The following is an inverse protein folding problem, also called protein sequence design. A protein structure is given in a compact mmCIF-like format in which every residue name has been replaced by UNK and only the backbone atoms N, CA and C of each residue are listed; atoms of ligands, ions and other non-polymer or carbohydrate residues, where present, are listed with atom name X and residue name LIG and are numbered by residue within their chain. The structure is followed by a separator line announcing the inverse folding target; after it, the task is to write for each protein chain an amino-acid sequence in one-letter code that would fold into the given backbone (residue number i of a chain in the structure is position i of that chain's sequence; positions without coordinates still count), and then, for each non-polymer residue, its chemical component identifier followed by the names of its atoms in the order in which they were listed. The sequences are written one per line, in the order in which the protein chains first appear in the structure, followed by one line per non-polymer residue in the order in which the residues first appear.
data_IF_490144068251
#
_entry.id   IF_490144068251
#
_cell.length_a   1.000
_cell.length_b   1.000
_cell.length_c   1.000
_cell.angle_alpha   90.00
_cell.angle_beta   90.00
_cell.angle_gamma   90.00
#
_symmetry.space_group_name_H-M   'P 1'
#
loop_
_entity.id
_entity.type
_entity.pdbx_description
1 polymer ?
#
# COMPACT_ATOMS: atom_id res chain seq x y z
N UNK A 1 28.11 -3.41 -2.24
CA UNK A 1 26.54 -2.44 -2.00
C UNK A 1 26.73 -1.15 -1.06
N UNK A 2 26.03 -0.01 -1.81
CA UNK A 2 25.53 1.02 -0.87
C UNK A 2 25.15 0.21 0.59
N UNK A 3 25.23 0.63 1.57
CA UNK A 3 24.59 0.13 3.36
C UNK A 3 23.60 1.28 2.93
N UNK A 4 21.94 0.98 2.76
CA UNK A 4 21.09 1.84 2.85
C UNK A 4 20.50 2.17 4.25
N UNK A 5 20.54 3.02 4.79
CA UNK A 5 19.62 3.49 6.30
C UNK A 5 18.29 2.88 5.87
N UNK A 6 17.59 1.86 6.96
CA UNK A 6 15.59 2.21 6.68
C UNK A 6 15.05 3.07 6.18
N UNK A 7 13.80 2.80 5.20
CA UNK A 7 13.38 3.79 4.78
C UNK A 7 11.79 3.43 4.88
N UNK A 8 10.97 4.70 5.36
CA UNK A 8 10.02 4.87 4.91
C UNK A 8 9.39 5.54 3.52
N UNK A 9 8.60 4.23 3.21
CA UNK A 9 8.01 5.08 1.96
C UNK A 9 6.40 5.67 2.22
N UNK A 10 6.43 7.01 1.46
CA UNK A 10 5.57 7.87 1.52
C UNK A 10 5.34 8.18 0.08
N UNK A 11 3.52 7.51 -0.59
CA UNK A 11 2.95 7.56 -1.58
C UNK A 11 1.70 8.92 -2.06
N UNK A 12 1.90 9.80 -2.69
CA UNK A 12 1.13 10.45 -2.52
C UNK A 12 0.88 10.91 -4.02
N UNK A 13 -0.81 11.13 -4.03
CA UNK A 13 -1.57 11.30 -5.21
C UNK A 13 -1.82 12.69 -5.43
N UNK A 14 -1.32 13.25 -6.79
CA UNK A 14 -1.36 14.74 -7.20
C UNK A 14 -2.21 14.38 -8.56
N UNK A 15 -3.06 14.96 -7.96
CA UNK A 15 -4.61 15.36 -8.67
C UNK A 15 -4.46 16.00 -10.21
N UNK A 16 -3.61 16.92 -10.01
CA UNK A 16 -3.57 18.04 -10.45
C UNK A 16 -2.70 17.26 -11.89
N UNK A 17 -1.73 16.72 -11.32
CA UNK A 17 -0.28 16.32 -13.01
C UNK A 17 -0.94 14.52 -13.11
N UNK A 18 -2.02 14.23 -11.85
CA UNK A 18 -2.60 12.64 -12.48
C UNK A 18 -1.51 11.90 -12.20
N UNK A 19 -0.56 11.82 -10.78
CA UNK A 19 0.64 11.09 -10.86
C UNK A 19 0.42 10.58 -9.58
N UNK A 20 0.88 9.70 -9.44
CA UNK A 20 1.42 9.02 -8.00
C UNK A 20 3.11 9.30 -8.12
N UNK A 21 3.12 10.07 -6.65
CA UNK A 21 4.51 10.31 -6.42
C UNK A 21 5.25 9.55 -4.92
N UNK A 22 6.16 8.58 -5.39
CA UNK A 22 6.94 7.50 -4.33
C UNK A 22 8.16 8.39 -3.94
N UNK A 23 8.15 8.13 -2.36
CA UNK A 23 9.77 9.26 -1.54
C UNK A 23 10.09 7.79 -0.43
N UNK A 24 11.50 7.84 -0.64
CA UNK A 24 11.59 7.04 0.72
C UNK A 24 12.66 8.30 1.57
N UNK A 25 11.99 8.17 2.67
CA UNK A 25 11.69 8.73 3.72
C UNK A 25 12.59 8.54 4.80
N UNK A 26 13.32 9.28 6.07
CA UNK A 26 13.89 8.77 7.19
C UNK A 26 13.03 8.70 8.11
N UNK A 27 13.06 7.44 8.16
CA UNK A 27 11.71 6.96 9.63
C UNK A 27 11.65 7.67 10.72
N UNK A 28 12.90 8.42 11.72
CA UNK A 28 13.17 8.54 12.49
C UNK A 28 12.41 10.52 12.67
N UNK A 29 12.84 11.05 10.91
CA UNK A 29 12.47 12.49 10.98
C UNK A 29 11.02 12.15 10.62
N UNK A 30 10.11 11.27 10.32
CA UNK A 30 9.12 11.05 9.40
C UNK A 30 8.15 10.80 11.15
N UNK A 31 8.78 10.37 12.07
CA UNK A 31 8.23 9.94 13.22
C UNK A 31 7.27 10.72 14.23
N UNK A 32 7.54 12.15 14.02
CA UNK A 32 6.29 13.06 14.53
C UNK A 32 6.02 13.54 14.18
N UNK A 33 5.95 13.57 12.64
CA UNK A 33 4.34 13.66 12.08
C UNK A 33 3.69 12.76 11.86
N UNK A 34 3.70 11.40 11.71
CA UNK A 34 2.87 10.59 12.39
C UNK A 34 1.97 10.38 13.58
N UNK A 35 2.06 11.09 14.87
CA UNK A 35 1.60 10.99 15.99
C UNK A 35 -0.16 11.64 15.89
N UNK A 36 -0.72 10.65 15.65
CA UNK A 36 -2.24 11.01 15.51
C UNK A 36 -3.13 10.44 14.49
N UNK A 37 -2.18 10.29 13.02
CA UNK A 37 -2.69 9.76 11.64
C UNK A 37 -3.40 8.66 12.20
N UNK A 38 -3.85 8.67 10.90
CA UNK A 38 -4.90 7.50 10.70
C UNK A 38 -3.75 6.50 10.53
N UNK A 39 -4.00 5.20 11.52
CA UNK A 39 -2.72 3.91 11.44
C UNK A 39 -3.64 2.49 11.27
N UNK A 40 -3.42 1.82 9.87
CA UNK A 40 -3.51 0.57 9.35
C UNK A 40 -2.93 -0.42 9.37
N UNK A 41 -2.70 -1.00 10.92
CA UNK A 41 -1.66 -2.48 10.89
C UNK A 41 -1.99 -3.90 10.20
N UNK A 42 -0.72 -3.82 9.61
CA UNK A 42 -0.84 -5.03 8.89
C UNK A 42 -0.07 -6.02 9.30
N UNK A 43 -0.27 -7.08 9.91
CA UNK A 43 0.43 -7.77 10.79
C UNK A 43 0.41 -8.93 9.74
N UNK A 44 1.84 -9.48 9.75
CA UNK A 44 2.76 -10.46 8.92
C UNK A 44 1.75 -12.05 9.45
N UNK A 45 1.28 -11.86 11.07
CA UNK A 45 1.11 -13.34 11.20
C UNK A 45 -0.10 -14.24 10.23
N UNK A 46 -1.12 -12.77 10.40
CA UNK A 46 -2.56 -12.81 9.33
C UNK A 46 -1.99 -13.38 8.25
N UNK A 47 -0.41 -13.63 7.60
CA UNK A 47 -0.42 -13.78 6.51
C UNK A 47 0.50 -14.61 5.90
N UNK A 48 0.93 -15.42 7.38
CA UNK A 48 1.82 -16.98 7.19
C UNK A 48 2.99 -16.23 7.08
N UNK A 49 3.39 -14.86 7.77
CA UNK A 49 4.84 -14.43 7.49
C UNK A 49 5.20 -14.34 6.12
N UNK A 50 4.63 -14.33 5.00
CA UNK A 50 4.87 -14.71 3.46
C UNK A 50 4.77 -13.13 3.25
N UNK A 51 5.67 -12.63 2.46
CA UNK A 51 5.66 -11.46 1.69
C UNK A 51 5.51 -11.85 0.12
N UNK A 52 4.34 -12.60 -0.16
CA UNK A 52 4.60 -13.06 -1.65
C UNK A 52 3.90 -11.97 -2.73
N UNK A 53 3.26 -12.41 -3.53
CA UNK A 53 2.99 -11.40 -4.73
C UNK A 53 1.68 -10.96 -4.46
N UNK A 54 0.54 -12.18 -3.86
CA UNK A 54 -0.35 -11.74 -3.47
C UNK A 54 -0.92 -10.85 -2.20
N UNK A 55 0.27 -10.85 -1.14
CA UNK A 55 0.07 -10.14 -0.20
C UNK A 55 0.92 -8.60 -0.91
N UNK A 56 1.91 -9.09 -1.67
CA UNK A 56 2.02 -7.34 -2.67
C UNK A 56 1.22 -6.48 -3.40
N UNK A 57 0.22 -7.02 -3.58
CA UNK A 57 -0.88 -6.97 -4.93
C UNK A 57 -1.97 -6.88 -3.47
N UNK A 58 -2.70 -7.51 -2.81
CA UNK A 58 -3.47 -6.71 -1.34
C UNK A 58 -3.04 -5.37 -0.80
N UNK A 59 -1.46 -5.05 -0.23
CA UNK A 59 -1.07 -4.05 0.63
C UNK A 59 -1.03 -2.82 -1.03
N UNK A 60 -0.71 -2.94 -2.15
CA UNK A 60 -0.59 -2.54 -3.14
C UNK A 60 -2.05 -1.75 -3.14
N UNK A 61 -3.33 -2.65 -3.46
CA UNK A 61 -4.40 -2.01 -3.29
C UNK A 61 -5.09 -1.76 -2.08
N UNK A 62 -4.83 -1.95 -0.71
CA UNK A 62 -5.49 -1.44 0.42
C UNK A 62 -4.78 0.00 0.14
N UNK A 63 -3.59 0.21 0.12
CA UNK A 63 -2.54 1.85 -0.41
C UNK A 63 -4.00 2.76 -1.32
N UNK A 64 -3.57 2.03 -2.19
CA UNK A 64 -4.18 3.12 -3.01
C UNK A 64 -6.23 3.04 -2.71
N UNK A 65 -6.99 2.35 -1.69
CA UNK A 65 -7.86 2.26 -1.57
C UNK A 65 -8.00 3.73 -0.13
N UNK A 66 -7.03 3.87 0.40
CA UNK A 66 -6.51 4.58 1.36
C UNK A 66 -6.48 5.94 1.23
N UNK A 67 -5.46 6.56 -0.41
CA UNK A 67 -5.52 7.43 -0.68
C UNK A 67 -7.15 7.74 -1.57
N UNK A 68 -7.55 7.03 -2.19
CA UNK A 68 -9.37 7.40 -3.04
C UNK A 68 -9.95 7.20 -1.67
N UNK A 69 -9.95 6.89 -0.35
CA UNK A 69 -11.10 7.57 0.53
C UNK A 69 -10.67 8.88 1.17
N UNK A 70 -9.74 9.55 0.81
CA UNK A 70 -9.29 10.55 0.58
C UNK A 70 -9.33 11.48 -0.28
N UNK A 71 -8.98 10.74 -1.32
CA UNK A 71 -9.19 12.08 -2.54
C UNK A 71 -9.43 10.65 -4.13
N UNK A 72 -11.15 11.16 -4.15
CA UNK A 72 -12.00 10.23 -4.84
C UNK A 72 -11.46 10.23 -6.48
N UNK A 73 -11.04 11.37 -6.83
CA UNK A 73 -10.41 11.18 -7.88
C UNK A 73 -9.57 10.33 -8.65
N UNK A 74 -9.07 9.44 -8.18
CA UNK A 74 -8.39 8.57 -8.01
C UNK A 74 -9.19 7.26 -8.67
N UNK A 75 -10.17 7.19 -8.20
CA UNK A 75 -10.63 5.91 -8.82
C UNK A 75 -10.85 5.69 -9.92
N UNK A 76 -11.22 6.31 -10.73
CA UNK A 76 -11.38 6.23 -12.43
C UNK A 76 -10.13 5.49 -13.02
N UNK A 77 -9.32 5.79 -12.33
CA UNK A 77 -7.55 4.95 -12.85
C UNK A 77 -7.59 3.67 -11.91
N UNK A 78 -8.46 3.22 -11.26
CA UNK A 78 -8.33 2.15 -10.61
C UNK A 78 -9.09 0.63 -10.73
N UNK A 79 -7.86 -0.40 -10.66
CA UNK A 79 -8.43 -1.70 -11.68
C UNK A 79 -8.41 -2.70 -10.85
N UNK A 80 -7.50 -2.21 -9.25
CA UNK A 80 -7.75 -3.19 -8.03
C UNK A 80 -8.52 -4.07 -7.41
N UNK A 81 -7.75 -5.31 -7.84
CA UNK A 81 -8.58 -6.76 -7.09
C UNK A 81 -8.64 -6.25 -5.56
N UNK A 82 -9.60 -5.99 -4.60
CA UNK A 82 -9.02 -5.95 -3.06
C UNK A 82 -9.19 -7.84 -2.43
N UNK A 83 -10.51 -8.20 -3.22
CA UNK A 83 -10.35 -9.66 -2.66
C UNK A 83 -9.43 -10.79 -2.97
N UNK A 84 -9.23 -12.37 -2.55
CA UNK A 84 -8.12 -13.24 -3.07
C UNK A 84 -8.47 -13.33 -4.23
N UNK A 85 -6.74 -13.43 -5.43
CA UNK A 85 -7.27 -14.15 -6.53
C UNK A 85 -7.63 -15.57 -6.31
N UNK A 86 -9.06 -16.05 -7.29
CA UNK A 86 -9.25 -17.48 -7.11
C UNK A 86 -7.79 -18.22 -7.33
N UNK A 87 -7.39 -19.36 -6.61
CA UNK A 87 -6.54 -20.37 -6.86
C UNK A 87 -7.27 -20.85 -8.52
N UNK A 88 -6.09 -20.78 -9.12
CA UNK A 88 -7.16 -21.57 -10.36
C UNK A 88 -7.07 -23.44 -10.04
N UNK A 89 -8.12 -23.52 -9.73
CA UNK A 89 -8.61 -24.84 -8.96
C UNK A 89 -9.47 -24.97 -8.08
N UNK A 90 -9.99 -23.51 -7.53
CA UNK A 90 -11.50 -23.63 -6.69
C UNK A 90 -12.59 -23.54 -7.37
N UNK A 91 -12.61 -23.88 -8.75
CA UNK A 91 -14.30 -23.58 -9.80
C UNK A 91 -14.17 -24.92 -9.77
N UNK A 92 -14.71 -25.89 -9.12
CA UNK A 92 -15.13 -27.48 -9.78
C UNK A 92 -15.82 -27.80 -8.28
N UNK A 93 -17.40 -27.07 -8.00
CA UNK A 93 -18.81 -27.66 -7.94
C UNK A 93 -19.69 -27.67 -8.53
#
# INVERSE_FOLDING_TARGET
MAKHSPYAVVVIYDEDQQRLTVKAADPDKLAPQLQGVLEMPILLDEFDYRIDDEFARRLGAAMLNLIAAGQPGIEKYMSVTLEPIPRRGDGSR
#
